data_IF_621162251636
#
_entry.id   IF_621162251636
#
_cell.length_a   1.000
_cell.length_b   1.000
_cell.length_c   1.000
_cell.angle_alpha   90.00
_cell.angle_beta   90.00
_cell.angle_gamma   90.00
#
_symmetry.space_group_name_H-M   'P 1'
#
loop_
_entity.id
_entity.type
_entity.pdbx_description
1 polymer ?
#
# COMPACT_ATOMS: atom_id res chain seq x y z
N UNK A 1 11.76 6.77 -22.61
CA UNK A 1 11.31 5.65 -21.97
C UNK A 1 11.72 4.64 -20.81
N UNK A 2 13.24 4.43 -20.71
CA UNK A 2 14.05 3.40 -19.62
C UNK A 2 13.96 3.88 -18.61
N UNK A 3 14.14 5.51 -18.38
CA UNK A 3 13.72 6.31 -17.40
C UNK A 3 12.59 6.30 -16.61
N UNK A 4 11.88 6.33 -17.06
CA UNK A 4 10.35 6.32 -16.70
C UNK A 4 10.12 4.91 -15.90
N UNK A 5 10.75 4.00 -16.49
CA UNK A 5 10.41 2.09 -16.27
C UNK A 5 11.19 2.14 -14.90
N UNK A 6 12.39 2.67 -14.74
CA UNK A 6 12.87 2.42 -13.80
C UNK A 6 12.44 3.13 -12.29
N UNK A 7 11.82 4.42 -12.58
CA UNK A 7 11.13 5.08 -11.57
C UNK A 7 9.91 4.54 -11.04
N UNK A 8 9.30 4.19 -11.90
CA UNK A 8 8.00 2.96 -11.92
C UNK A 8 8.49 2.00 -10.80
N UNK A 9 9.45 0.88 -11.41
CA UNK A 9 9.85 -0.16 -11.09
C UNK A 9 10.24 0.15 -9.38
N UNK A 10 10.98 1.20 -8.77
CA UNK A 10 11.65 1.50 -7.95
C UNK A 10 10.27 2.22 -6.94
N UNK A 11 9.78 3.09 -7.86
CA UNK A 11 8.74 2.78 -6.41
C UNK A 11 7.76 1.89 -6.15
N UNK A 12 7.20 1.23 -7.03
CA UNK A 12 6.45 0.10 -7.10
C UNK A 12 6.87 -1.00 -6.27
N UNK A 13 8.37 -1.22 -6.22
CA UNK A 13 9.14 -2.33 -5.24
C UNK A 13 8.77 -1.43 -4.06
N UNK A 14 9.27 -0.38 -3.69
CA UNK A 14 9.04 0.52 -1.95
C UNK A 14 7.63 0.06 -1.50
N UNK A 15 6.55 0.50 -2.22
CA UNK A 15 5.23 -0.07 -2.26
C UNK A 15 4.94 -1.41 -2.31
N UNK A 16 5.48 -2.31 -2.46
CA UNK A 16 5.04 -3.66 -2.42
C UNK A 16 5.68 -4.33 -1.10
N UNK A 17 7.45 -3.87 -0.95
CA UNK A 17 7.97 -4.54 0.45
C UNK A 17 6.95 -3.56 1.71
N UNK A 18 6.75 -2.30 1.63
CA UNK A 18 5.70 -1.82 2.79
C UNK A 18 4.45 -2.50 2.86
N UNK A 19 3.42 -2.31 1.75
CA UNK A 19 2.05 -2.35 2.05
C UNK A 19 1.80 -4.09 1.70
N UNK A 20 2.56 -4.98 1.31
CA UNK A 20 2.75 -6.15 1.17
C UNK A 20 3.73 -7.02 2.12
N UNK A 21 4.39 -7.01 1.40
CA UNK A 21 5.66 -7.75 2.11
C UNK A 21 5.68 -7.80 4.07
N UNK A 22 5.62 -6.74 4.43
CA UNK A 22 5.97 -6.29 5.79
C UNK A 22 4.83 -6.85 6.14
N UNK A 23 3.46 -6.27 6.44
CA UNK A 23 2.14 -7.31 6.96
C UNK A 23 2.01 -8.26 6.92
N UNK A 24 2.32 -8.70 5.81
CA UNK A 24 1.89 -10.47 5.63
C UNK A 24 3.63 -10.98 6.18
N UNK A 25 4.48 -10.62 6.39
CA UNK A 25 5.62 -11.13 6.98
C UNK A 25 5.01 -11.17 8.66
N UNK A 26 4.65 -9.85 8.81
CA UNK A 26 4.00 -9.82 10.47
C UNK A 26 2.66 -11.15 10.61
N UNK A 27 2.02 -11.09 9.82
CA UNK A 27 0.74 -12.19 9.40
C UNK A 27 1.84 -13.77 9.99
N UNK A 28 3.00 -14.31 9.18
CA UNK A 28 3.80 -15.19 9.26
C UNK A 28 4.37 -15.54 10.29
N UNK A 29 5.42 -14.37 10.28
CA UNK A 29 6.49 -14.54 11.44
C UNK A 29 6.31 -14.06 12.98
N UNK A 30 5.40 -13.30 12.99
CA UNK A 30 5.34 -12.34 14.00
C UNK A 30 3.15 -12.09 14.09
N UNK A 31 2.62 -13.19 14.60
CA UNK A 31 0.98 -13.33 14.67
C UNK A 31 0.32 -12.52 15.93
N UNK A 32 1.47 -12.71 16.66
CA UNK A 32 0.86 -11.99 17.92
C UNK A 32 1.21 -10.49 17.91
N UNK A 33 1.66 -9.43 16.44
CA UNK A 33 1.50 -8.35 16.59
C UNK A 33 0.69 -7.96 15.59
N UNK A 34 -0.38 -9.20 14.72
CA UNK A 34 -0.51 -8.25 13.50
C UNK A 34 -2.01 -8.07 13.56
N UNK A 35 -2.62 -8.25 14.97
CA UNK A 35 -3.58 -6.82 14.90
C UNK A 35 -3.71 -6.19 16.09
N UNK A 36 -2.44 -5.70 16.47
CA UNK A 36 -2.15 -4.54 17.51
C UNK A 36 -2.79 -3.40 16.80
N UNK A 37 -1.93 -2.59 15.30
CA UNK A 37 -2.78 -1.54 14.79
C UNK A 37 -4.61 -1.50 14.52
N UNK A 38 -4.50 -2.46 14.02
CA UNK A 38 -6.79 -2.41 14.36
C UNK A 38 -7.31 -2.49 15.68
N UNK A 39 -6.72 -3.21 16.65
CA UNK A 39 -7.32 -3.20 18.11
C UNK A 39 -7.28 -2.24 19.05
N UNK A 40 -6.65 -1.01 18.91
CA UNK A 40 -6.55 0.24 19.35
C UNK A 40 -7.84 0.56 18.58
N UNK A 41 -8.01 0.76 17.73
CA UNK A 41 -9.09 1.13 16.38
C UNK A 41 -10.82 0.79 16.94
N UNK A 42 -10.51 -0.71 17.62
CA UNK A 42 -11.69 -1.44 18.31
C UNK A 42 -12.37 -2.36 17.29
N UNK A 43 -11.11 -2.51 16.12
CA UNK A 43 -11.96 -3.33 15.07
C UNK A 43 -11.62 -4.68 15.13
N UNK A 44 -12.60 -5.89 15.19
CA UNK A 44 -12.40 -7.00 15.34
C UNK A 44 -11.35 -7.76 14.48
N UNK A 45 -10.48 -8.91 14.42
CA UNK A 45 -9.73 -9.34 14.26
C UNK A 45 -9.29 -9.50 12.80
N UNK A 46 -10.46 -10.17 12.26
CA UNK A 46 -10.59 -10.76 10.88
C UNK A 46 -10.27 -9.53 9.93
N UNK A 47 -10.69 -8.40 10.28
CA UNK A 47 -10.27 -7.14 9.69
C UNK A 47 -8.66 -6.94 9.19
N UNK A 48 -8.01 -6.95 10.46
CA UNK A 48 -6.71 -6.66 10.20
C UNK A 48 -5.90 -7.91 8.95
N UNK A 49 -6.58 -9.34 9.21
CA UNK A 49 -6.29 -10.68 8.06
C UNK A 49 -6.79 -10.02 6.62
N UNK A 50 -7.83 -9.54 7.03
CA UNK A 50 -8.88 -9.11 4.88
C UNK A 50 -7.94 -7.67 4.57
N UNK A 51 -7.22 -7.02 5.21
CA UNK A 51 -7.14 -5.24 4.94
C UNK A 51 -5.63 -6.27 4.40
N UNK A 52 -4.87 -7.64 5.39
CA UNK A 52 -3.70 -7.89 4.24
C UNK A 52 -3.27 -8.05 3.50
N UNK A 53 -4.79 -9.29 3.31
CA UNK A 53 -4.89 -10.38 2.02
C UNK A 53 -4.82 -9.08 0.85
N UNK A 54 -6.21 -8.08 1.19
CA UNK A 54 -6.31 -6.96 -0.07
C UNK A 54 -5.19 -5.96 -0.09
N UNK A 55 -4.61 -5.72 0.55
CA UNK A 55 -2.98 -4.94 0.45
C UNK A 55 -2.08 -5.78 -0.63
N UNK A 56 -1.82 -7.41 -0.24
CA UNK A 56 -1.40 -8.04 -1.14
C UNK A 56 -1.61 -8.41 -2.52
N UNK A 57 -3.06 -8.54 -2.96
CA UNK A 57 -3.83 -8.44 -3.87
C UNK A 57 -3.83 -7.11 -4.73
N UNK A 58 -3.79 -6.09 -3.98
CA UNK A 58 -3.25 -4.78 -4.68
C UNK A 58 -2.22 -4.41 -5.07
N UNK A 59 -1.11 -4.81 -4.71
CA UNK A 59 0.25 -4.91 -4.89
C UNK A 59 0.55 -5.75 -6.35
N UNK A 60 0.17 -7.04 -6.29
CA UNK A 60 0.01 -7.93 -7.27
C UNK A 60 -0.51 -7.49 -8.55
N UNK A 61 -1.97 -6.96 -8.28
CA UNK A 61 -2.86 -5.94 -9.32
C UNK A 61 -1.41 -5.11 -10.27
N UNK A 62 -1.08 -4.36 -9.29
CA UNK A 62 -0.13 -3.48 -9.84
C UNK A 62 1.27 -3.57 -10.51
N UNK A 63 2.12 -5.34 -9.45
CA UNK A 63 3.30 -5.45 -10.61
C UNK A 63 2.87 -6.44 -11.78
N UNK A 64 1.68 -7.10 -11.66
CA UNK A 64 1.25 -8.20 -12.78
C UNK A 64 1.29 -7.55 -13.91
N UNK A 65 2.54 -7.63 -14.99
CA UNK A 65 2.16 -6.74 -16.58
C UNK A 65 1.32 -7.19 -16.94
N UNK A 66 0.16 -8.33 -17.21
CA UNK A 66 -1.38 -8.69 -18.08
C UNK A 66 -2.29 -8.49 -17.00
N UNK A 67 -1.85 -7.48 -16.00
CA UNK A 67 -3.13 -7.09 -15.43
C UNK A 67 -3.82 -5.88 -16.42
N UNK A 68 -5.53 -6.39 -16.07
CA UNK A 68 -6.21 -4.99 -16.81
C UNK A 68 -5.86 -3.74 -16.42
N UNK A 69 -6.20 -2.84 -16.79
CA UNK A 69 -5.56 -1.39 -16.32
C UNK A 69 -6.89 -0.71 -15.18
N UNK A 70 -8.20 -1.22 -15.55
CA UNK A 70 -8.80 -0.71 -14.15
C UNK A 70 -9.00 -1.81 -13.32
N UNK A 71 -8.44 -2.88 -13.23
CA UNK A 71 -8.00 -3.50 -11.78
C UNK A 71 -6.89 -2.83 -11.76
N UNK A 72 -6.08 -2.12 -12.23
CA UNK A 72 -5.00 -1.26 -11.87
C UNK A 72 -5.28 0.06 -11.23
N UNK A 73 -6.29 0.38 -11.47
CA UNK A 73 -6.66 1.10 -10.99
C UNK A 73 -7.48 1.86 -9.55
N UNK A 74 -8.54 0.20 -9.48
CA UNK A 74 -8.86 -0.34 -8.53
C UNK A 74 -7.78 0.06 -7.09
N UNK A 75 -7.04 -1.24 -7.74
CA UNK A 75 -5.66 -1.49 -6.18
C UNK A 75 -5.50 -0.17 -6.25
N UNK A 76 -4.75 0.78 -7.11
CA UNK A 76 -4.45 2.34 -6.53
C UNK A 76 -5.04 3.04 -5.64
N UNK A 77 -5.96 3.07 -6.01
CA UNK A 77 -7.40 3.66 -5.22
C UNK A 77 -7.43 2.96 -3.60
N UNK A 78 -7.52 1.96 -3.90
CA UNK A 78 -7.79 0.84 -2.60
C UNK A 78 -6.48 1.27 -1.54
N UNK A 79 -5.35 1.03 -2.02
CA UNK A 79 -3.97 1.35 -1.50
C UNK A 79 -3.77 2.99 -0.77
N UNK A 80 -4.23 3.60 -1.62
CA UNK A 80 -4.46 5.17 -1.11
C UNK A 80 -5.30 5.23 -0.14
N UNK A 81 -6.61 4.92 -0.28
CA UNK A 81 -7.13 5.19 1.13
C UNK A 81 -7.28 4.37 2.18
N UNK A 82 -6.19 2.78 2.12
CA UNK A 82 -5.33 2.37 3.33
C UNK A 82 -4.49 3.25 3.47
N UNK A 83 -3.90 3.86 2.81
CA UNK A 83 -2.64 5.04 3.79
C UNK A 83 -3.43 6.54 4.23
N UNK A 84 -4.70 6.87 3.61
CA UNK A 84 -5.12 8.12 4.18
C UNK A 84 -5.84 7.67 5.35
N UNK A 85 -6.41 6.66 5.38
CA UNK A 85 -7.02 6.38 6.43
C UNK A 85 -5.89 6.17 7.47
N UNK A 86 -4.55 5.25 7.17
CA UNK A 86 -3.72 5.23 8.13
C UNK A 86 -2.99 6.64 8.95
N UNK A 87 -3.03 7.63 8.49
CA UNK A 87 -2.72 9.01 8.21
C UNK A 87 -3.45 9.21 9.64
N UNK A 88 -5.23 9.25 9.30
CA UNK A 88 -6.31 9.52 9.85
C UNK A 88 -5.85 8.76 11.62
N UNK A 89 -6.17 7.88 11.37
CA UNK A 89 -5.93 6.91 12.48
C UNK A 89 -5.26 7.22 13.43
N UNK A 90 -3.74 7.28 13.06
CA UNK A 90 -2.52 7.48 13.74
C UNK A 90 -2.71 9.31 14.50
N UNK A 91 -3.78 9.89 13.43
CA UNK A 91 -3.87 11.24 13.97
C UNK A 91 -4.90 11.07 14.90
N UNK A 92 -6.19 10.81 15.38
CA UNK A 92 -7.01 10.62 16.02
C UNK A 92 -6.36 9.29 17.08
N UNK A 93 -5.78 8.80 17.50
CA UNK A 93 -5.68 7.58 18.32
C UNK A 93 -4.43 8.03 19.04
N UNK A 94 -3.37 7.93 18.21
CA UNK A 94 -1.92 7.99 18.78
C UNK A 94 -1.27 9.14 19.02
N UNK A 95 -1.70 10.03 18.23
CA UNK A 95 -0.96 11.55 17.91
C UNK A 95 0.74 11.69 17.61
N UNK A 96 0.89 10.21 17.44
CA UNK A 96 2.50 10.70 17.36
C UNK A 96 2.83 11.16 15.67
N UNK A 97 3.54 12.38 15.39
CA UNK A 97 3.51 12.80 14.27
C UNK A 97 4.44 12.08 13.50
N UNK A 98 5.62 11.13 14.13
CA UNK A 98 5.70 9.56 13.11
C UNK A 98 5.57 9.04 12.54
N UNK A 99 4.09 8.40 13.13
CA UNK A 99 3.55 7.52 12.85
C UNK A 99 2.36 8.01 11.75
N UNK A 100 1.89 9.43 11.72
CA UNK A 100 0.82 10.35 11.37
C UNK A 100 2.11 10.63 9.67
N UNK A 101 3.23 10.93 9.74
CA UNK A 101 3.96 11.34 8.27
C UNK A 101 4.09 10.32 8.00
N UNK A 102 4.59 8.64 8.32
CA UNK A 102 4.76 7.63 7.65
C UNK A 102 3.87 7.12 6.56
N UNK A 103 2.45 6.67 6.36
CA UNK A 103 1.39 6.74 5.29
C UNK A 103 1.24 7.78 4.49
N UNK A 104 1.60 8.68 4.60
CA UNK A 104 1.61 10.02 3.70
C UNK A 104 2.90 9.94 2.74
N UNK A 105 4.28 9.70 3.57
CA UNK A 105 5.27 9.36 2.60
C UNK A 105 4.99 8.59 1.86
N UNK A 106 4.56 6.99 1.97
CA UNK A 106 4.29 5.95 1.20
C UNK A 106 3.36 6.57 0.30
N UNK A 107 1.94 7.03 0.36
CA UNK A 107 1.17 7.67 -0.42
C UNK A 107 1.99 8.57 -1.57
N UNK A 108 3.12 9.15 -1.08
CA UNK A 108 3.40 10.00 -2.46
C UNK A 108 4.49 9.02 -3.55
N UNK A 109 5.03 8.35 -2.95
CA UNK A 109 6.01 6.88 -3.36
C UNK A 109 4.63 6.07 -4.54
N UNK A 110 3.67 6.08 -3.97
CA UNK A 110 2.41 5.30 -4.23
C UNK A 110 1.91 6.40 -5.49
N UNK A 111 1.38 6.85 -5.21
CA UNK A 111 0.92 8.46 -6.26
C UNK A 111 2.56 8.42 -7.80
N UNK A 112 3.84 7.93 -7.23
CA UNK A 112 5.45 8.26 -8.20
C UNK A 112 4.37 7.16 -9.18
N UNK A 113 4.30 5.96 -8.32
CA UNK A 113 4.39 4.57 -9.04
C UNK A 113 2.96 4.93 -10.27
N UNK A 114 1.84 5.37 -9.57
CA UNK A 114 1.00 5.78 -10.36
C UNK A 114 1.33 6.39 -11.70
N UNK A 115 1.61 7.97 -11.38
CA UNK A 115 1.82 8.84 -13.00
C UNK A 115 2.68 8.12 -13.77
N UNK A 116 3.94 7.57 -13.32
CA UNK A 116 5.00 7.13 -14.33
C UNK A 116 4.37 5.30 -14.83
N UNK A 117 3.06 4.34 -13.86
CA UNK A 117 2.93 4.08 -14.58
C UNK A 117 1.82 4.51 -16.23
N UNK A 118 1.10 5.16 -15.77
CA UNK A 118 0.47 6.17 -16.67
C UNK A 118 1.49 6.52 -17.88
N UNK A 119 2.43 7.05 -17.90
CA UNK A 119 3.57 7.67 -18.56
C UNK A 119 4.57 6.34 -19.38
N UNK A 120 4.05 4.90 -19.29
CA UNK A 120 4.70 3.99 -19.66
C UNK A 120 3.61 3.34 -20.47
N UNK A 121 2.46 3.87 -20.16
CA UNK A 121 1.60 2.90 -21.21
C UNK A 121 1.13 4.22 -21.94
N UNK A 122 1.44 5.36 -21.91
CA UNK A 122 0.71 6.14 -23.31
C UNK A 122 2.12 6.45 -24.12
N UNK A 123 3.57 5.82 -24.08
CA UNK A 123 4.46 6.02 -24.68
C UNK A 123 4.73 4.77 -25.55
N UNK A 124 3.30 3.54 -25.15
CA UNK A 124 3.41 2.50 -26.16
C UNK A 124 2.55 2.39 -27.02
#
# INVERSE_FOLDING_TARGET
MKKNKIIFWTATIIIALWEAVMPLSTWIFAPEYMTFGTKALGYPDYFAYALVIAKVLGVMAITYPRTPQVLKEWAYAGLSFTLIFAFISHACVDKNIGYMLMPLAFLAILAVSYFYNKKIISNN
#
